data_IF_524848228398
#
_entry.id   IF_524848228398
#
_cell.length_a   1.000
_cell.length_b   1.000
_cell.length_c   1.000
_cell.angle_alpha   90.00
_cell.angle_beta   90.00
_cell.angle_gamma   90.00
#
_symmetry.space_group_name_H-M   'P 1'
#
loop_
_entity.id
_entity.type
_entity.pdbx_description
1 polymer ?
#
# COMPACT_ATOMS: atom_id res chain seq x y z
N UNK A 1 5.37 14.00 -23.18
CA UNK A 1 5.50 14.79 -21.83
C UNK A 1 4.60 14.29 -20.86
N UNK A 2 3.20 14.18 -21.15
CA UNK A 2 2.08 13.83 -19.95
C UNK A 2 2.21 12.33 -19.66
N UNK A 3 2.69 11.70 -20.70
CA UNK A 3 2.85 10.15 -20.88
C UNK A 3 3.98 9.59 -19.90
N UNK A 4 4.91 10.51 -19.78
CA UNK A 4 6.32 9.96 -19.12
C UNK A 4 5.88 10.14 -17.73
N UNK A 5 5.57 11.46 -17.64
CA UNK A 5 4.67 11.85 -15.90
C UNK A 5 4.01 10.91 -15.18
N UNK A 6 2.76 10.07 -16.58
CA UNK A 6 1.90 9.39 -15.60
C UNK A 6 2.80 8.11 -15.35
N UNK A 7 3.89 7.37 -16.12
CA UNK A 7 4.80 6.22 -15.83
C UNK A 7 5.41 6.78 -14.76
N UNK A 8 5.88 7.39 -13.88
CA UNK A 8 6.65 7.87 -12.98
C UNK A 8 5.63 7.99 -11.82
N UNK A 9 4.65 8.43 -12.02
CA UNK A 9 3.42 8.69 -10.84
C UNK A 9 2.85 7.21 -10.84
N UNK A 10 3.04 5.91 -11.64
CA UNK A 10 2.63 4.67 -11.61
C UNK A 10 3.26 4.23 -10.72
N UNK A 11 5.17 4.15 -11.07
CA UNK A 11 6.17 3.34 -10.12
C UNK A 11 5.98 4.08 -8.48
N UNK A 12 5.94 5.40 -8.85
CA UNK A 12 5.75 6.05 -7.22
C UNK A 12 4.68 5.26 -6.25
N UNK A 13 3.50 5.01 -7.19
CA UNK A 13 2.47 4.09 -6.44
C UNK A 13 2.87 3.18 -6.30
N UNK A 14 3.13 1.92 -7.05
CA UNK A 14 3.65 0.69 -6.86
C UNK A 14 4.80 0.84 -5.48
N UNK A 15 5.58 1.79 -5.55
CA UNK A 15 6.51 1.82 -4.65
C UNK A 15 6.07 1.80 -3.11
N UNK A 16 5.40 2.90 -3.14
CA UNK A 16 4.46 2.98 -2.20
C UNK A 16 3.69 1.98 -1.64
N UNK A 17 2.89 1.41 -2.27
CA UNK A 17 2.00 0.92 -1.89
C UNK A 17 2.82 -0.80 -1.33
N UNK A 18 3.71 -1.03 -2.23
CA UNK A 18 4.71 -2.52 -1.43
C UNK A 18 5.29 -1.55 0.08
N UNK A 19 5.48 -0.32 -0.29
CA UNK A 19 6.15 0.34 1.22
C UNK A 19 4.87 0.24 2.47
N UNK A 20 3.92 0.96 2.17
CA UNK A 20 2.91 0.65 3.16
C UNK A 20 2.36 -0.83 3.34
N UNK A 21 1.99 -1.68 2.27
CA UNK A 21 1.67 -2.62 2.69
C UNK A 21 2.47 -3.81 3.30
N UNK A 22 3.97 -4.08 2.46
CA UNK A 22 4.85 -5.12 3.22
C UNK A 22 5.56 -4.31 4.29
N UNK A 23 5.79 -3.18 4.49
CA UNK A 23 7.06 -2.34 5.78
C UNK A 23 5.82 -2.24 6.70
N UNK A 24 4.95 -1.10 6.67
CA UNK A 24 4.24 -0.57 7.50
C UNK A 24 3.33 -1.81 8.48
N UNK A 25 2.28 -2.13 7.35
CA UNK A 25 1.41 -2.71 7.96
C UNK A 25 1.95 -3.83 8.33
N UNK A 26 2.67 -4.90 7.10
CA UNK A 26 2.92 -6.32 7.37
C UNK A 26 4.24 -6.59 8.66
N UNK A 27 5.37 -6.15 8.36
CA UNK A 27 6.06 -6.49 9.44
C UNK A 27 5.87 -5.01 10.35
N UNK A 28 5.35 -4.25 9.94
CA UNK A 28 5.47 -2.96 11.25
C UNK A 28 3.81 -3.77 12.25
N UNK A 29 3.42 -4.76 12.11
CA UNK A 29 2.09 -5.63 12.09
C UNK A 29 2.80 -6.63 13.45
N UNK A 30 3.92 -7.41 12.75
CA UNK A 30 4.59 -8.55 13.44
C UNK A 30 5.51 -8.04 14.63
N UNK A 31 6.12 -6.27 14.29
CA UNK A 31 7.24 -5.83 15.21
C UNK A 31 5.93 -5.46 16.78
N UNK A 32 5.59 -5.06 16.29
CA UNK A 32 4.21 -4.37 16.56
C UNK A 32 3.78 -5.65 18.11
N UNK A 33 3.40 -6.69 17.20
CA UNK A 33 3.33 -8.00 18.38
C UNK A 33 4.17 -8.35 19.05
N UNK A 34 5.22 -8.33 18.45
CA UNK A 34 6.60 -8.78 19.28
C UNK A 34 6.38 -8.22 20.88
N UNK A 35 6.38 -6.86 20.55
CA UNK A 35 6.26 -5.84 21.47
C UNK A 35 5.68 -5.60 22.50
N UNK A 36 4.39 -6.23 21.96
CA UNK A 36 3.21 -5.83 23.09
C UNK A 36 3.33 -7.53 24.28
N UNK A 37 4.05 -8.66 23.15
CA UNK A 37 3.71 -9.53 23.78
C UNK A 37 5.58 -9.70 24.88
N UNK A 38 6.02 -9.11 24.21
CA UNK A 38 7.30 -8.46 25.62
C UNK A 38 7.26 -7.52 26.94
N UNK A 39 5.65 -6.87 26.97
CA UNK A 39 5.60 -6.06 27.19
C UNK A 39 5.11 -6.45 28.78
N UNK A 40 5.55 -6.02 30.04
CA UNK A 40 4.71 -6.72 31.31
C UNK A 40 3.16 -6.41 31.30
N UNK A 41 2.80 -5.55 30.53
CA UNK A 41 1.08 -4.74 30.76
C UNK A 41 0.27 -5.20 29.03
N UNK A 42 -0.40 -6.50 28.94
CA UNK A 42 -0.56 -6.43 27.68
C UNK A 42 -1.77 -5.63 27.30
N UNK A 43 -1.71 -4.99 26.20
CA UNK A 43 -3.25 -3.92 26.03
C UNK A 43 -3.40 -4.82 24.80
N UNK A 44 -4.80 -4.99 25.61
CA UNK A 44 -5.57 -6.16 24.27
C UNK A 44 -5.79 -5.02 23.29
N UNK A 45 -5.79 -3.78 23.18
CA UNK A 45 -6.25 -2.95 21.74
C UNK A 45 -5.04 -2.89 20.84
N UNK A 46 -3.93 -2.76 21.55
CA UNK A 46 -2.23 -2.67 20.47
C UNK A 46 -2.36 -4.16 20.02
N UNK A 47 -2.57 -5.31 20.94
CA UNK A 47 -2.75 -6.22 20.16
C UNK A 47 -3.69 -6.69 18.97
N UNK A 48 -4.75 -6.16 19.31
CA UNK A 48 -5.50 -6.40 18.02
C UNK A 48 -5.18 -5.46 16.79
N UNK A 49 -5.01 -4.21 17.20
CA UNK A 49 -4.46 -3.40 16.27
C UNK A 49 -3.28 -4.08 15.11
N UNK A 50 -2.63 -4.85 15.77
CA UNK A 50 -1.80 -5.07 15.23
C UNK A 50 -2.01 -6.49 14.51
N UNK A 51 -2.45 -7.29 15.22
CA UNK A 51 -3.25 -8.07 14.59
C UNK A 51 -3.96 -7.77 12.91
N UNK A 52 -5.39 -7.00 12.90
CA UNK A 52 -5.52 -5.98 11.67
C UNK A 52 -4.82 -5.70 10.66
N UNK A 53 -3.27 -4.76 11.41
CA UNK A 53 -2.38 -4.38 10.30
C UNK A 53 -1.81 -5.67 9.58
N UNK A 54 -1.56 -7.00 9.89
CA UNK A 54 -1.11 -8.10 9.66
C UNK A 54 -2.09 -8.73 8.31
N UNK A 55 -3.13 -8.75 8.89
CA UNK A 55 -4.38 -9.07 7.92
C UNK A 55 -4.52 -8.32 7.18
N UNK A 56 -5.23 -6.95 6.95
CA UNK A 56 -4.85 -6.27 5.91
C UNK A 56 -3.90 -5.80 5.08
N UNK A 57 -2.89 -5.91 5.56
CA UNK A 57 -1.70 -5.57 5.28
C UNK A 57 -1.60 -5.42 3.35
N UNK A 58 -2.13 -6.76 2.78
CA UNK A 58 -1.90 -7.24 1.23
C UNK A 58 -3.12 -6.34 0.56
N UNK A 59 -4.32 -6.26 0.88
CA UNK A 59 -5.60 -5.36 0.52
C UNK A 59 -5.24 -4.01 0.45
N UNK A 60 -4.73 -3.20 1.67
CA UNK A 60 -4.08 -1.94 1.79
C UNK A 60 -3.33 -1.98 0.87
N UNK A 61 -1.87 -2.76 0.57
CA UNK A 61 -1.26 -2.73 -0.45
C UNK A 61 -1.62 -2.26 -2.04
N UNK A 62 -2.50 -2.84 -2.08
CA UNK A 62 -3.29 -3.21 -3.61
C UNK A 62 -3.97 -1.70 -3.84
N UNK A 63 -5.09 -1.07 -2.46
CA UNK A 63 -5.83 -0.37 -3.00
C UNK A 63 -4.43 1.40 -3.08
N UNK A 64 -3.75 1.51 -2.86
CA UNK A 64 -2.52 2.35 -2.67
C UNK A 64 -1.84 2.28 -4.16
N UNK A 65 -1.52 1.27 -4.49
CA UNK A 65 -1.38 1.31 -5.71
C UNK A 65 -2.35 1.74 -6.82
N UNK A 66 -3.41 0.92 -6.47
CA UNK A 66 -5.16 1.28 -7.28
C UNK A 66 -4.98 2.84 -7.21
N UNK A 67 -4.51 3.78 -5.77
CA UNK A 67 -4.71 4.74 -6.46
C UNK A 67 -3.85 5.61 -6.59
N UNK A 68 -2.48 5.07 -6.99
CA UNK A 68 -1.71 5.74 -7.77
C UNK A 68 -1.33 5.41 -9.38
N UNK A 69 -2.65 4.49 -9.92
CA UNK A 69 -2.97 4.39 -10.99
C UNK A 69 -3.79 5.02 -11.19
N UNK A 70 -4.87 5.60 -10.93
CA UNK A 70 -6.13 5.79 -10.74
C UNK A 70 -5.46 7.59 -11.13
N UNK A 71 -4.60 7.81 -10.43
CA UNK A 71 -4.07 9.20 -10.73
C UNK A 71 -3.18 9.69 -11.66
N UNK A 72 -2.26 8.51 -12.10
CA UNK A 72 -1.40 8.20 -13.21
C UNK A 72 -2.51 8.36 -14.65
N UNK A 73 -3.65 7.78 -14.18
CA UNK A 73 -4.64 7.90 -15.57
C UNK A 73 -5.39 9.32 -15.57
N UNK A 74 -5.61 10.02 -15.12
CA UNK A 74 -6.08 10.97 -14.64
C UNK A 74 -5.61 12.35 -15.16
N UNK A 75 -3.95 12.17 -14.80
CA UNK A 75 -3.03 12.98 -15.94
C UNK A 75 -2.45 12.77 -17.03
N UNK A 76 -2.70 11.41 -17.55
CA UNK A 76 -2.65 10.76 -18.79
C UNK A 76 -3.40 11.53 -20.05
N UNK A 77 -4.73 12.03 -19.57
CA UNK A 77 -5.81 12.28 -19.91
C UNK A 77 -6.13 10.79 -20.94
N UNK A 78 -7.58 10.21 -20.33
CA UNK A 78 -8.46 9.25 -20.71
C UNK A 78 -8.31 8.33 -21.96
N UNK A 79 -7.72 8.53 -22.57
CA UNK A 79 -7.81 8.06 -24.39
C UNK A 79 -6.45 7.37 -24.75
N UNK A 80 -5.20 7.26 -23.67
CA UNK A 80 -4.11 6.48 -24.49
C UNK A 80 -3.56 5.31 -23.44
N UNK A 81 -3.80 5.43 -22.11
CA UNK A 81 -3.71 4.48 -21.23
C UNK A 81 -4.46 2.98 -20.97
N UNK A 82 -5.62 3.31 -21.56
CA UNK A 82 -6.56 2.32 -21.90
C UNK A 82 -6.14 0.84 -22.43
N UNK A 83 -5.60 1.30 -23.17
CA UNK A 83 -4.67 0.37 -24.30
C UNK A 83 -3.85 -0.44 -23.46
N UNK A 84 -3.10 -0.51 -22.30
CA UNK A 84 -2.24 -0.82 -21.76
C UNK A 84 -2.45 -2.04 -20.67
N UNK A 85 -3.60 -1.83 -20.30
CA UNK A 85 -4.40 -2.51 -19.39
C UNK A 85 -5.42 -3.51 -20.14
N UNK A 86 -5.81 -3.28 -21.32
CA UNK A 86 -6.40 -4.68 -21.81
C UNK A 86 -5.71 -5.81 -22.93
N UNK A 87 -3.99 -5.17 -22.82
CA UNK A 87 -3.55 -6.71 -23.61
C UNK A 87 -3.03 -7.64 -22.70
#
# INVERSE_FOLDING_TARGET
>A
MKSIAAFFICIVGAILGVYIGLWEMFIGGIVGLIEVLKSSDIDAYDLAINICKIIFAGPVGWIVFYVGVIFATLISGSGKYKRFIRK
#
